data_IF_730950361293
#
_entry.id   IF_730950361293
#
_cell.length_a   1.000
_cell.length_b   1.000
_cell.length_c   1.000
_cell.angle_alpha   90.00
_cell.angle_beta   90.00
_cell.angle_gamma   90.00
#
_symmetry.space_group_name_H-M   'P 1'
#
loop_
_entity.id
_entity.type
_entity.pdbx_description
1 polymer ?
#
# COMPACT_ATOMS: atom_id res chain seq x y z
N UNK A 1 10.54 6.42 14.92
CA UNK A 1 12.08 6.85 15.17
C UNK A 1 12.33 6.64 16.38
N UNK A 2 11.43 6.36 17.64
CA UNK A 2 11.95 5.87 18.92
C UNK A 2 12.37 4.47 19.00
N UNK A 3 11.09 3.51 18.30
CA UNK A 3 11.22 2.22 18.60
C UNK A 3 12.08 1.94 17.37
N UNK A 4 12.58 2.31 16.38
CA UNK A 4 13.75 1.73 15.48
C UNK A 4 15.11 2.15 16.65
N UNK A 5 15.15 3.50 16.98
CA UNK A 5 16.45 3.26 17.84
C UNK A 5 16.23 2.15 18.79
N UNK A 6 15.75 1.98 19.55
CA UNK A 6 15.20 1.20 20.36
C UNK A 6 15.74 -0.53 19.74
N UNK A 7 15.46 -0.61 18.65
CA UNK A 7 15.84 -2.08 18.15
C UNK A 7 17.14 -2.18 17.27
N UNK A 8 17.63 -0.89 17.14
CA UNK A 8 18.78 -0.75 16.54
C UNK A 8 20.16 -0.59 17.88
N UNK A 9 19.65 -0.40 19.23
CA UNK A 9 20.45 -0.38 20.18
C UNK A 9 20.64 -2.13 20.35
N UNK A 10 19.51 -2.64 20.72
CA UNK A 10 19.34 -3.76 20.66
C UNK A 10 19.97 -4.88 20.14
N UNK A 11 20.27 -4.41 18.55
CA UNK A 11 21.07 -5.46 17.86
C UNK A 11 22.54 -5.16 17.74
N UNK A 12 22.38 -3.95 18.37
CA UNK A 12 24.15 -3.57 18.51
C UNK A 12 24.65 -4.57 19.76
N UNK A 13 23.86 -4.71 20.72
CA UNK A 13 23.98 -5.61 22.23
C UNK A 13 24.12 -7.15 21.35
N UNK A 14 23.22 -7.56 20.64
CA UNK A 14 22.94 -8.98 20.46
C UNK A 14 24.32 -9.28 19.56
N UNK A 15 24.97 -8.07 18.21
CA UNK A 15 26.01 -8.55 17.72
C UNK A 15 27.05 -9.16 18.72
N UNK A 16 27.05 -7.83 19.43
CA UNK A 16 28.51 -8.14 20.83
C UNK A 16 28.33 -9.41 21.72
N UNK A 17 27.18 -9.84 21.81
CA UNK A 17 26.68 -10.99 22.26
C UNK A 17 26.84 -12.35 21.19
N UNK A 18 27.66 -11.85 19.96
CA UNK A 18 27.27 -12.78 18.86
C UNK A 18 25.85 -13.80 18.65
N UNK A 19 24.98 -12.70 19.33
CA UNK A 19 23.72 -13.53 18.70
C UNK A 19 23.33 -13.61 17.09
N UNK A 20 23.94 -14.55 16.67
CA UNK A 20 24.00 -14.36 15.10
C UNK A 20 22.74 -15.71 14.93
N UNK A 21 22.05 -15.15 13.64
CA UNK A 21 20.65 -16.64 13.22
C UNK A 21 21.28 -16.22 11.58
N UNK A 22 20.48 -17.70 11.18
CA UNK A 22 20.66 -17.57 9.68
C UNK A 22 19.38 -16.48 9.32
N UNK A 23 19.28 -16.23 7.79
CA UNK A 23 18.50 -15.80 7.01
C UNK A 23 17.07 -16.79 7.33
N UNK A 24 16.09 -15.97 7.36
CA UNK A 24 14.73 -17.24 7.42
C UNK A 24 14.08 -17.13 5.99
N UNK A 25 14.32 -18.53 5.64
CA UNK A 25 13.80 -18.75 4.11
C UNK A 25 12.77 -18.11 3.37
N UNK A 26 11.69 -17.23 3.93
CA UNK A 26 10.63 -16.43 3.74
C UNK A 26 11.06 -14.93 3.42
N UNK A 27 12.09 -14.81 4.08
CA UNK A 27 12.92 -13.39 4.45
C UNK A 27 12.30 -12.79 3.17
N UNK A 28 13.27 -12.96 1.98
CA UNK A 28 13.01 -11.74 1.05
C UNK A 28 11.28 -11.94 0.22
N UNK A 29 10.85 -13.35 0.30
CA UNK A 29 9.85 -12.92 -0.01
C UNK A 29 8.48 -11.78 1.06
N UNK A 30 8.99 -11.71 1.98
CA UNK A 30 8.42 -10.96 2.92
C UNK A 30 8.88 -9.58 2.76
N UNK A 31 9.96 -9.17 2.27
CA UNK A 31 10.52 -8.00 1.51
C UNK A 31 9.83 -7.46 0.86
N UNK A 32 9.85 -8.60 -0.54
CA UNK A 32 9.73 -8.00 -1.74
C UNK A 32 8.22 -7.60 -1.70
N UNK A 33 7.25 -8.48 -0.60
CA UNK A 33 5.89 -8.08 -0.46
C UNK A 33 5.63 -6.85 0.34
N UNK A 34 6.53 -5.95 1.45
CA UNK A 34 6.39 -4.89 1.76
C UNK A 34 7.10 -4.05 0.46
N UNK A 35 7.67 -3.76 -0.05
CA UNK A 35 7.96 -3.31 -1.09
C UNK A 35 7.13 -2.78 -2.52
N UNK A 36 6.50 -4.47 -2.60
CA UNK A 36 4.93 -3.59 -3.20
C UNK A 36 4.04 -3.08 -2.84
N UNK A 37 3.77 -3.07 -1.41
CA UNK A 37 2.79 -2.24 -0.82
C UNK A 37 3.39 -1.05 -0.82
N UNK A 38 4.71 -0.40 -0.52
CA UNK A 38 5.49 0.82 -0.50
C UNK A 38 5.02 1.13 -1.86
N UNK A 39 5.40 0.63 -2.98
CA UNK A 39 5.32 1.04 -4.40
C UNK A 39 3.39 1.41 -4.45
N UNK A 40 2.81 0.49 -4.21
CA UNK A 40 1.20 0.85 -4.11
C UNK A 40 0.81 2.04 -3.45
N UNK A 41 1.79 2.50 -2.30
CA UNK A 41 1.23 3.49 -1.87
C UNK A 41 1.88 4.62 -2.36
N UNK A 42 3.21 4.79 -2.63
CA UNK A 42 3.56 5.86 -3.86
C UNK A 42 2.96 6.06 -5.17
N UNK A 43 2.28 5.00 -5.69
CA UNK A 43 1.95 4.83 -6.75
C UNK A 43 0.08 5.70 -6.07
N UNK A 44 -0.53 5.45 -5.11
CA UNK A 44 -1.52 6.11 -4.83
C UNK A 44 -0.78 7.81 -4.66
N UNK A 45 -0.35 7.98 -4.08
CA UNK A 45 0.02 9.18 -3.89
C UNK A 45 0.42 10.21 -4.99
N UNK A 46 1.28 9.67 -6.07
CA UNK A 46 1.44 9.95 -7.69
C UNK A 46 -0.21 10.49 -8.54
N UNK A 47 -1.19 9.31 -8.04
CA UNK A 47 -2.30 9.63 -8.99
C UNK A 47 -3.24 10.28 -8.14
N UNK A 48 -3.09 10.69 -6.66
CA UNK A 48 -4.07 11.73 -5.77
C UNK A 48 -2.95 13.27 -6.17
N UNK A 49 -1.46 13.32 -7.04
CA UNK A 49 -0.66 14.65 -6.85
C UNK A 49 -1.40 14.68 -8.57
N UNK A 50 -1.68 13.92 -8.95
CA UNK A 50 -2.40 14.34 -10.76
C UNK A 50 -3.40 14.85 -10.38
N UNK A 51 -4.53 14.09 -9.50
CA UNK A 51 -6.04 15.00 -9.39
C UNK A 51 -5.40 16.29 -8.94
N UNK A 52 -4.93 16.60 -8.25
CA UNK A 52 -4.91 18.09 -7.96
C UNK A 52 -3.93 18.95 -9.45
N UNK A 53 -3.13 18.42 -10.14
CA UNK A 53 -3.49 19.18 -11.19
C UNK A 53 -4.76 19.39 -11.97
N UNK A 54 -6.05 18.26 -12.43
CA UNK A 54 -6.55 18.32 -13.06
C UNK A 54 -8.01 19.45 -11.73
N UNK A 55 -7.69 19.89 -10.90
CA UNK A 55 -8.78 20.57 -10.38
C UNK A 55 -8.04 21.85 -10.74
N UNK A 56 -6.62 21.95 -10.46
CA UNK A 56 -5.94 23.55 -9.85
C UNK A 56 -4.54 23.17 -10.85
N UNK A 57 -4.69 23.53 -11.69
CA UNK A 57 -3.30 23.63 -12.43
C UNK A 57 -2.09 24.52 -12.44
N UNK A 58 -2.45 25.50 -11.59
CA UNK A 58 -1.25 26.46 -11.01
C UNK A 58 -0.56 25.73 -10.01
N UNK A 59 -1.01 24.77 -8.78
CA UNK A 59 -0.36 23.85 -7.86
C UNK A 59 1.03 23.29 -8.75
N UNK A 60 0.87 23.05 -10.09
CA UNK A 60 2.62 22.85 -10.93
C UNK A 60 3.45 23.86 -10.50
N UNK A 61 3.15 25.15 -10.42
CA UNK A 61 3.78 26.88 -10.54
C UNK A 61 3.94 26.67 -8.95
N UNK A 62 2.97 26.53 -7.95
CA UNK A 62 3.14 26.37 -6.43
C UNK A 62 4.29 25.32 -5.71
N UNK A 63 4.34 24.08 -6.28
CA UNK A 63 4.64 22.92 -5.42
C UNK A 63 6.09 22.30 -6.35
N UNK A 64 6.18 23.45 -7.80
CA UNK A 64 7.05 22.49 -8.49
C UNK A 64 6.97 21.19 -9.37
N UNK A 65 7.62 21.36 -10.76
CA UNK A 65 6.95 20.24 -11.44
C UNK A 65 7.76 18.99 -10.88
N UNK A 66 8.71 18.87 -10.18
CA UNK A 66 9.24 17.49 -9.76
C UNK A 66 8.76 17.24 -8.44
N UNK A 67 7.49 17.65 -8.07
CA UNK A 67 6.78 17.57 -6.67
C UNK A 67 5.50 16.24 -7.27
N UNK A 68 5.02 16.07 -8.81
CA UNK A 68 4.37 16.08 -9.47
C UNK A 68 4.94 14.62 -10.14
N UNK A 69 6.19 14.68 -10.58
CA UNK A 69 6.69 13.54 -11.20
C UNK A 69 6.48 12.48 -10.63
N UNK A 70 6.54 11.53 -11.47
CA UNK A 70 6.44 9.45 -11.04
C UNK A 70 8.10 9.35 -10.35
N UNK A 71 7.42 8.65 -9.32
CA UNK A 71 8.69 8.39 -8.62
C UNK A 71 9.57 7.47 -9.44
N UNK A 72 11.04 6.91 -9.35
CA UNK A 72 11.88 6.28 -10.07
C UNK A 72 11.61 5.03 -9.84
N UNK A 73 10.81 4.83 -8.61
CA UNK A 73 10.55 3.15 -8.33
C UNK A 73 9.60 2.59 -9.00
N UNK A 74 9.30 3.55 -9.74
CA UNK A 74 7.40 3.28 -10.51
C UNK A 74 7.95 3.45 -11.88
N UNK A 75 7.90 2.62 -12.64
CA UNK A 75 8.23 2.67 -14.33
C UNK A 75 6.62 2.14 -14.60
N UNK A 76 6.45 2.66 -16.10
CA UNK A 76 5.03 2.36 -16.59
C UNK A 76 4.67 0.93 -16.69
N UNK A 77 5.34 0.17 -16.79
CA UNK A 77 4.66 -1.37 -16.82
C UNK A 77 4.60 -1.95 -15.48
N UNK A 78 5.34 -1.41 -14.26
CA UNK A 78 4.61 -2.04 -12.71
C UNK A 78 3.48 -1.09 -12.98
N UNK A 79 2.94 0.09 -13.44
CA UNK A 79 2.02 1.09 -13.21
C UNK A 79 0.62 -0.11 -14.05
N UNK A 80 0.94 -0.70 -15.14
CA UNK A 80 -0.02 -1.44 -15.88
C UNK A 80 -0.39 -2.81 -14.64
N UNK A 81 0.64 -3.34 -14.43
CA UNK A 81 0.78 -4.34 -13.54
C UNK A 81 0.10 -4.14 -12.80
N UNK A 82 0.06 -3.17 -11.90
CA UNK A 82 -0.58 -2.98 -10.50
C UNK A 82 -2.15 -2.62 -10.53
N UNK A 83 -2.74 -1.52 -11.91
CA UNK A 83 -3.22 -1.80 -12.40
C UNK A 83 -4.59 -2.59 -12.50
N UNK A 84 -3.93 -3.73 -13.65
CA UNK A 84 -4.92 -5.06 -13.36
C UNK A 84 -5.09 -6.04 -12.27
N UNK A 85 -4.15 -5.59 -11.51
CA UNK A 85 -3.83 -6.36 -10.36
C UNK A 85 -5.05 -5.83 -9.13
N UNK A 86 -5.34 -4.19 -9.24
CA UNK A 86 -6.48 -3.55 -8.45
C UNK A 86 -7.86 -3.68 -9.50
N UNK A 87 -7.84 -3.96 -10.50
CA UNK A 87 -9.10 -4.44 -11.11
C UNK A 87 -9.45 -5.95 -10.54
N UNK A 88 -8.90 -6.83 -10.79
CA UNK A 88 -8.65 -8.47 -10.17
C UNK A 88 -9.17 -8.16 -8.95
N UNK A 89 -8.37 -7.36 -7.76
CA UNK A 89 -8.32 -7.54 -6.29
C UNK A 89 -9.90 -7.47 -5.84
N UNK A 90 -10.59 -5.69 -6.88
CA UNK A 90 -11.69 -5.49 -6.76
C UNK A 90 -12.42 -6.57 -7.30
N UNK A 91 -12.98 -7.14 -8.21
CA UNK A 91 -13.24 -8.38 -8.82
C UNK A 91 -13.83 -9.59 -8.10
N UNK A 92 -12.37 -9.64 -7.57
CA UNK A 92 -12.69 -10.73 -6.56
C UNK A 92 -13.65 -10.51 -5.26
N UNK A 93 -12.78 -9.11 -4.59
CA UNK A 93 -13.74 -8.76 -3.59
C UNK A 93 -15.32 -8.73 -3.69
N UNK A 94 -15.72 -8.27 -4.76
CA UNK A 94 -17.25 -8.20 -5.30
C UNK A 94 -17.80 -9.82 -5.17
N UNK A 95 -17.29 -10.75 -6.09
CA UNK A 95 -17.71 -12.06 -6.08
C UNK A 95 -17.23 -12.42 -4.83
N UNK A 96 -16.70 -12.76 -3.78
CA UNK A 96 -16.53 -13.24 -2.81
C UNK A 96 -17.30 -12.41 -1.95
N UNK A 97 -17.85 -11.21 -1.66
CA UNK A 97 -18.49 -10.90 -1.05
C UNK A 97 -20.35 -10.98 -1.60
N UNK A 98 -20.49 -11.57 -2.71
CA UNK A 98 -21.68 -11.50 -3.51
C UNK A 98 -21.89 -13.24 -2.71
N UNK A 99 -21.11 -13.90 -2.88
CA UNK A 99 -21.07 -15.69 -2.53
C UNK A 99 -21.40 -15.47 -1.33
N UNK A 100 -20.32 -14.75 0.05
CA UNK A 100 -20.99 -14.48 1.26
C UNK A 100 -22.88 -14.21 1.56
N UNK A 101 -22.60 -12.88 0.87
CA UNK A 101 -24.33 -12.56 0.74
C UNK A 101 -25.18 -14.02 0.45
N UNK A 102 -24.84 -14.37 -0.75
CA UNK A 102 -25.72 -15.36 -0.61
C UNK A 102 -25.70 -16.76 0.03
N UNK A 103 -24.37 -17.24 0.97
CA UNK A 103 -24.43 -17.90 1.62
C UNK A 103 -25.44 -17.87 2.74
N UNK A 104 -25.18 -16.48 3.55
CA UNK A 104 -26.23 -15.85 4.23
C UNK A 104 -27.78 -15.78 4.15
N UNK A 105 -28.03 -15.70 3.28
CA UNK A 105 -29.55 -15.63 2.87
C UNK A 105 -29.75 -17.42 3.02
N UNK A 106 -29.02 -18.38 1.99
CA UNK A 106 -29.30 -19.66 2.41
C UNK A 106 -29.52 -19.80 3.82
N UNK A 107 -28.78 -19.52 4.74
CA UNK A 107 -28.31 -20.14 5.97
C UNK A 107 -30.14 -19.20 6.62
N UNK A 108 -30.56 -17.75 6.51
CA UNK A 108 -31.90 -17.32 6.86
C UNK A 108 -33.11 -17.84 6.45
N UNK A 109 -32.54 -19.28 5.14
CA UNK A 109 -33.94 -19.82 4.14
C UNK A 109 -34.63 -18.73 3.58
N UNK A 110 -33.75 -17.60 3.38
CA UNK A 110 -34.15 -16.42 2.24
C UNK A 110 -33.42 -17.01 0.40
N UNK A 111 -34.16 -16.58 -0.35
CA UNK A 111 -33.76 -16.75 -1.63
C UNK A 111 -32.86 -16.42 -2.31
N UNK A 112 -31.22 -17.38 -3.14
CA UNK A 112 -30.04 -16.51 -2.83
C UNK A 112 -30.37 -15.31 -3.90
N UNK A 113 -29.93 -14.18 -4.11
CA UNK A 113 -29.70 -13.05 -5.06
C UNK A 113 -29.49 -13.34 -6.67
N UNK A 114 -29.88 -13.16 -7.66
CA UNK A 114 -29.51 -13.69 -8.97
C UNK A 114 -28.60 -13.60 -9.56
N UNK A 115 -27.93 -13.87 -10.59
CA UNK A 115 -26.57 -13.67 -11.18
C UNK A 115 -26.71 -12.34 -11.74
N UNK A 116 -27.93 -11.63 -12.16
CA UNK A 116 -27.99 -10.42 -12.50
C UNK A 116 -27.51 -9.29 -11.65
N UNK A 117 -27.75 -9.54 -10.09
CA UNK A 117 -27.13 -8.13 -9.32
C UNK A 117 -25.81 -8.60 -9.35
N UNK A 118 -24.81 -9.81 -9.57
CA UNK A 118 -23.57 -10.05 -9.35
C UNK A 118 -23.40 -9.18 -10.92
N UNK A 119 -23.84 -9.23 -12.00
CA UNK A 119 -23.62 -8.56 -13.10
C UNK A 119 -23.65 -6.86 -12.64
N UNK A 120 -24.29 -6.53 -12.09
CA UNK A 120 -24.64 -5.14 -11.87
C UNK A 120 -23.59 -4.66 -11.04
N UNK A 121 -23.68 -5.55 -9.72
CA UNK A 121 -22.04 -5.11 -8.93
C UNK A 121 -20.70 -5.24 -9.49
N UNK A 122 -20.28 -5.79 -10.45
CA UNK A 122 -19.17 -5.99 -11.98
C UNK A 122 -19.29 -4.98 -12.67
N UNK A 123 -20.18 -4.10 -12.64
CA UNK A 123 -20.27 -2.80 -13.63
C UNK A 123 -19.05 -2.22 -12.90
N UNK A 124 -18.99 -2.03 -11.69
CA UNK A 124 -18.06 -0.80 -11.39
C UNK A 124 -16.24 -1.32 -11.61
N UNK A 125 -15.93 -2.68 -11.72
CA UNK A 125 -14.84 -3.23 -12.42
C UNK A 125 -14.76 -2.94 -13.90
N UNK A 126 -15.75 -2.97 -14.32
CA UNK A 126 -15.85 -2.59 -15.95
C UNK A 126 -15.39 -1.06 -15.98
N UNK A 127 -16.23 -0.20 -15.15
CA UNK A 127 -15.76 1.01 -15.17
C UNK A 127 -14.37 1.85 -14.69
N UNK A 128 -13.58 0.53 -13.45
CA UNK A 128 -12.29 0.80 -13.30
C UNK A 128 -11.28 0.49 -14.33
N UNK A 129 -12.01 -0.57 -15.25
CA UNK A 129 -11.01 -0.66 -16.07
C UNK A 129 -10.99 0.19 -17.22
N UNK A 130 -11.86 0.47 -17.82
CA UNK A 130 -12.04 1.58 -18.66
C UNK A 130 -11.75 2.92 -18.06
N UNK A 131 -11.93 3.13 -17.12
CA UNK A 131 -10.67 4.25 -16.18
C UNK A 131 -9.39 4.27 -16.56
N UNK A 132 -8.81 3.59 -16.23
CA UNK A 132 -7.43 2.92 -15.88
C UNK A 132 -6.66 2.92 -17.16
N UNK A 133 -7.58 2.38 -18.58
CA UNK A 133 -7.25 2.09 -19.99
C UNK A 133 -7.50 3.73 -20.14
N UNK A 134 -8.03 4.47 -19.68
CA UNK A 134 -8.11 6.36 -20.07
C UNK A 134 -6.72 7.03 -19.54
N UNK A 135 -6.66 6.35 -18.47
CA UNK A 135 -5.38 7.29 -18.01
C UNK A 135 -4.12 7.25 -18.52
N UNK A 136 -3.94 5.78 -18.86
CA UNK A 136 -2.98 4.86 -19.40
C UNK A 136 -2.22 5.74 -20.83
N UNK A 137 -3.81 6.11 -21.56
CA UNK A 137 -3.46 6.59 -22.57
C UNK A 137 -3.31 8.18 -22.67
N UNK A 138 -4.41 8.76 -22.17
CA UNK A 138 -4.20 10.84 -21.54
C UNK A 138 -2.77 10.78 -21.04
N UNK A 139 -2.42 10.14 -20.02
CA UNK A 139 -1.42 10.38 -19.31
C UNK A 139 -2.41 11.46 -18.25
N UNK A 140 -3.37 11.62 -17.88
CA UNK A 140 -4.12 12.87 -17.05
C UNK A 140 -4.95 11.52 -15.95
N UNK A 141 -4.69 12.00 -14.60
CA UNK A 141 -5.92 11.70 -13.92
C UNK A 141 -7.07 12.47 -13.32
N UNK A 142 -7.92 11.93 -13.56
CA UNK A 142 -9.52 13.19 -13.11
C UNK A 142 -9.38 13.14 -11.45
N UNK A 143 -10.34 13.97 -11.25
CA UNK A 143 -10.08 14.37 -9.90
C UNK A 143 -11.18 13.53 -9.32
N UNK A 144 -11.21 12.49 -8.72
CA UNK A 144 -12.15 11.49 -7.90
C UNK A 144 -12.82 11.67 -6.17
N UNK A 145 -13.84 11.30 -6.05
CA UNK A 145 -14.19 11.65 -4.42
C UNK A 145 -15.23 11.83 -4.11
N UNK A 146 -15.80 12.18 -3.11
CA UNK A 146 -16.85 12.71 -2.74
C UNK A 146 -16.26 14.83 -2.33
N UNK A 147 -16.96 15.27 -3.42
CA UNK A 147 -16.44 16.86 -3.13
C UNK A 147 -14.99 17.06 -3.54
N UNK A 148 -14.15 16.86 -4.66
CA UNK A 148 -12.82 16.74 -4.48
C UNK A 148 -11.86 17.91 -4.06
N UNK A 149 -11.47 18.75 -3.36
CA UNK A 149 -10.69 19.86 -3.30
C UNK A 149 -9.13 19.59 -2.93
N UNK A 150 -8.32 20.47 -3.32
CA UNK A 150 -6.62 20.89 -3.07
C UNK A 150 -6.40 20.38 -1.95
N UNK A 151 -7.29 21.05 -0.89
CA UNK A 151 -6.54 20.92 0.64
C UNK A 151 -7.18 19.25 0.97
N UNK A 152 -8.21 18.39 0.18
CA UNK A 152 -8.45 17.15 0.72
C UNK A 152 -7.56 16.52 0.33
N UNK A 153 -6.84 16.38 -1.53
CA UNK A 153 -5.94 15.58 -1.79
C UNK A 153 -4.54 15.88 -0.91
N UNK A 154 -4.08 17.24 -0.25
CA UNK A 154 -3.03 17.21 0.36
C UNK A 154 -3.09 16.61 1.59
N UNK A 155 -3.93 16.77 2.37
CA UNK A 155 -4.22 15.80 3.56
C UNK A 155 -3.97 14.43 3.41
N UNK A 156 -4.57 13.92 2.28
CA UNK A 156 -4.78 12.16 1.71
C UNK A 156 -3.14 12.13 1.61
N UNK A 157 -2.52 12.74 1.05
CA UNK A 157 -0.88 12.79 0.60
C UNK A 157 0.22 12.75 1.92
N UNK A 158 -0.53 13.76 2.73
CA UNK A 158 0.03 13.87 4.24
C UNK A 158 -0.11 12.30 4.90
N UNK A 159 -0.88 12.05 4.86
CA UNK A 159 -1.36 10.55 5.58
C UNK A 159 -0.87 9.30 4.84
N UNK A 160 -0.73 9.43 2.89
CA UNK A 160 0.33 8.18 2.69
C UNK A 160 1.69 8.57 2.68
N UNK A 161 2.18 9.45 3.26
CA UNK A 161 3.07 9.97 3.55
C UNK A 161 3.66 9.23 4.71
N UNK A 162 2.76 9.66 5.79
CA UNK A 162 2.88 9.22 7.37
C UNK A 162 3.02 7.70 7.10
N UNK A 163 2.31 6.84 6.47
CA UNK A 163 2.15 5.19 5.96
C UNK A 163 3.34 4.86 5.18
N UNK A 164 3.93 5.37 4.17
CA UNK A 164 4.90 4.82 3.44
C UNK A 164 6.45 5.17 4.52
N UNK A 165 6.34 5.90 5.23
CA UNK A 165 7.64 6.26 6.32
C UNK A 165 7.21 4.86 6.63
N UNK A 166 6.35 4.55 7.77
CA UNK A 166 6.05 3.60 8.23
C UNK A 166 6.78 2.51 7.73
N UNK A 167 6.15 2.34 6.96
CA UNK A 167 6.27 0.88 6.28
C UNK A 167 7.78 1.01 5.46
N UNK A 168 8.68 1.44 5.55
CA UNK A 168 10.04 2.01 4.73
C UNK A 168 10.55 1.58 5.99
N UNK A 169 10.46 2.28 7.60
CA UNK A 169 11.06 2.21 8.94
C UNK A 169 10.77 0.59 8.68
N UNK A 170 9.35 -0.06 8.82
CA UNK A 170 9.09 -1.52 9.25
C UNK A 170 10.37 -2.45 8.30
N UNK A 171 10.56 -2.06 7.10
CA UNK A 171 11.15 -2.81 5.91
C UNK A 171 12.70 -2.26 5.95
N UNK A 172 13.27 -1.38 6.70
CA UNK A 172 14.52 -0.80 7.81
C UNK A 172 15.28 -2.25 8.38
N UNK A 173 14.26 -1.87 9.40
CA UNK A 173 14.04 -2.89 11.27
C UNK A 173 14.12 -4.39 10.67
N UNK A 174 13.35 -4.73 9.77
CA UNK A 174 13.59 -6.22 9.42
C UNK A 174 14.66 -6.89 8.56
N UNK A 175 14.85 -5.43 7.71
CA UNK A 175 16.28 -6.24 7.18
C UNK A 175 17.34 -5.95 7.90
N UNK A 176 17.93 -5.14 8.97
CA UNK A 176 18.76 -4.90 9.58
C UNK A 176 18.84 -5.87 10.75
N UNK A 177 17.83 -6.48 11.15
CA UNK A 177 17.32 -7.74 12.14
C UNK A 177 18.09 -9.09 11.53
N UNK A 178 17.84 -9.53 10.10
CA UNK A 178 17.95 -10.59 9.11
C UNK A 178 18.81 -11.74 9.70
N UNK A 179 19.65 -11.74 10.58
CA UNK A 179 20.39 -12.13 10.95
C UNK A 179 21.28 -12.20 12.49
N UNK A 180 19.56 -11.29 12.90
CA UNK A 180 20.41 -11.31 14.87
C UNK A 180 19.53 -11.99 15.03
N UNK A 181 19.88 -12.30 16.31
CA UNK A 181 18.23 -12.97 17.60
C UNK A 181 18.85 -12.30 18.62
N UNK A 182 17.47 -10.99 18.34
CA UNK A 182 17.22 -10.14 19.79
C UNK A 182 16.84 -11.02 21.12
N UNK A 183 16.10 -11.73 20.73
CA UNK A 183 15.32 -12.27 21.58
C UNK A 183 16.27 -12.78 23.12
N UNK A 184 16.94 -13.76 22.93
CA UNK A 184 18.18 -13.82 23.51
C UNK A 184 18.83 -13.32 24.63
N UNK A 185 19.27 -11.49 23.77
CA UNK A 185 19.86 -10.47 23.74
C UNK A 185 18.91 -9.88 24.86
N UNK A 186 18.13 -9.62 24.41
CA UNK A 186 16.69 -8.50 25.58
C UNK A 186 16.19 -9.29 26.35
N UNK A 187 15.91 -10.92 26.93
CA UNK A 187 15.62 -11.36 27.80
C UNK A 187 17.03 -11.84 28.85
N UNK A 188 17.97 -11.75 28.48
CA UNK A 188 19.03 -12.22 29.34
C UNK A 188 20.55 -11.31 29.53
N UNK A 189 20.13 -10.41 28.77
CA UNK A 189 21.32 -9.71 29.00
C UNK A 189 21.29 -7.64 28.83
N UNK A 190 19.67 -7.73 29.19
CA UNK A 190 19.42 -6.17 29.07
C UNK A 190 18.53 -6.13 30.06
N UNK A 191 18.64 -5.69 31.36
CA UNK A 191 18.37 -4.83 32.30
C UNK A 191 16.78 -4.18 31.62
N UNK A 192 15.36 -5.29 32.17
CA UNK A 192 13.86 -4.52 31.82
C UNK A 192 13.47 -3.40 32.55
N UNK A 193 14.64 -2.67 33.37
CA UNK A 193 14.16 -1.42 33.43
C UNK A 193 14.97 -0.33 32.74
N UNK A 194 15.56 -0.23 32.28
CA UNK A 194 16.34 0.10 31.04
C UNK A 194 15.54 0.49 30.02
#
# INVERSE_FOLDING_TARGET
EKVKLYNDCNREVAILCNHKRTVGAGHEQQMQKLGDRIKGLRYQQWRTKKMILDIDPTQKKKKGAAWFELDEDLDEEWIKEHQQFLIEEQRTKITKKFEKDNEKLKANKEKPMPEKELKERLQVVKELEAKFKKENKTKKVEAEGRGPTVDKFIKAIEKLDERVKVLETQAEDRDGNKEVALGTTKINYIDPRL
#
